data_IF_880739891449
#
_entry.id   IF_880739891449
#
_cell.length_a   1.000
_cell.length_b   1.000
_cell.length_c   1.000
_cell.angle_alpha   90.00
_cell.angle_beta   90.00
_cell.angle_gamma   90.00
#
_symmetry.space_group_name_H-M   'P 1'
#
loop_
_entity.id
_entity.type
_entity.pdbx_description
1 polymer ?
#
# COMPACT_ATOMS: atom_id res chain seq x y z
N UNK A 1 -22.77 -16.17 -6.23
CA UNK A 1 -22.51 -17.56 -5.21
C UNK A 1 -22.76 -18.69 -5.33
N UNK A 2 -23.99 -19.14 -5.52
CA UNK A 2 -24.41 -20.22 -5.99
C UNK A 2 -23.90 -20.78 -7.39
N UNK A 3 -23.80 -20.60 -8.17
CA UNK A 3 -22.51 -20.73 -9.35
C UNK A 3 -21.22 -21.17 -8.92
N UNK A 4 -20.89 -20.74 -7.87
CA UNK A 4 -19.32 -20.81 -7.27
C UNK A 4 -19.55 -22.00 -6.69
N UNK A 5 -20.08 -22.17 -5.28
CA UNK A 5 -20.59 -23.53 -4.81
C UNK A 5 -20.71 -24.73 -5.64
N UNK A 6 -21.80 -24.71 -6.71
CA UNK A 6 -21.70 -25.56 -6.95
C UNK A 6 -20.63 -26.05 -7.93
N UNK A 7 -19.65 -25.42 -8.30
CA UNK A 7 -18.49 -25.82 -8.99
C UNK A 7 -17.59 -25.96 -8.13
N UNK A 8 -17.15 -25.70 -7.06
CA UNK A 8 -16.15 -26.24 -6.02
C UNK A 8 -16.87 -27.67 -5.07
N UNK A 9 -17.86 -27.70 -5.30
CA UNK A 9 -18.68 -28.86 -4.62
C UNK A 9 -18.81 -28.70 -3.07
N UNK A 10 -18.38 -27.39 -2.72
CA UNK A 10 -19.17 -26.86 -1.54
C UNK A 10 -20.01 -26.51 -0.86
N UNK A 11 -20.35 -26.76 0.38
CA UNK A 11 -21.62 -26.14 1.23
C UNK A 11 -21.77 -24.62 1.47
N UNK A 12 -22.41 -24.02 1.41
CA UNK A 12 -22.54 -22.55 1.93
C UNK A 12 -22.03 -22.45 3.29
N UNK A 13 -22.37 -23.46 4.35
CA UNK A 13 -21.92 -23.64 5.97
C UNK A 13 -20.06 -23.99 5.41
N UNK A 14 -19.74 -24.58 4.88
CA UNK A 14 -18.03 -24.55 4.67
C UNK A 14 -17.12 -23.50 3.89
N UNK A 15 -18.23 -22.76 2.82
CA UNK A 15 -17.57 -22.03 2.51
C UNK A 15 -17.19 -20.75 3.92
N UNK A 16 -18.39 -20.34 4.33
CA UNK A 16 -18.48 -19.63 5.54
C UNK A 16 -17.73 -19.94 6.76
N UNK A 17 -17.45 -20.93 6.92
CA UNK A 17 -16.41 -21.61 7.78
C UNK A 17 -15.06 -21.33 7.52
N UNK A 18 -15.00 -21.83 5.94
CA UNK A 18 -13.18 -21.36 5.59
C UNK A 18 -13.02 -19.57 5.80
N UNK A 19 -14.26 -18.85 5.09
CA UNK A 19 -14.07 -17.35 5.61
C UNK A 19 -13.68 -17.01 6.88
N UNK A 20 -14.17 -17.52 7.83
CA UNK A 20 -14.21 -17.12 8.91
C UNK A 20 -12.69 -17.22 9.64
N UNK A 21 -11.86 -18.92 9.59
CA UNK A 21 -10.73 -18.56 10.09
C UNK A 21 -10.05 -17.46 9.62
N UNK A 22 -9.78 -17.37 8.61
CA UNK A 22 -9.31 -15.93 7.73
C UNK A 22 -9.08 -15.06 8.27
N UNK A 23 -10.91 -14.58 8.57
CA UNK A 23 -10.65 -13.67 8.75
C UNK A 23 -11.09 -13.40 9.94
N UNK A 24 -10.63 -14.08 11.48
CA UNK A 24 -10.23 -13.72 12.57
C UNK A 24 -8.84 -13.49 12.33
N UNK A 25 -7.64 -14.26 11.81
CA UNK A 25 -6.65 -13.82 11.55
C UNK A 25 -6.36 -12.59 10.92
N UNK A 26 -7.12 -12.08 9.89
CA UNK A 26 -6.71 -11.12 9.37
C UNK A 26 -7.37 -9.75 10.11
N UNK A 27 -8.29 -9.88 11.02
CA UNK A 27 -8.89 -9.28 11.99
C UNK A 27 -7.91 -8.73 13.42
N UNK A 28 -6.91 -9.91 13.85
CA UNK A 28 -6.26 -9.99 14.44
C UNK A 28 -5.04 -9.19 13.78
N UNK A 29 -4.48 -9.90 12.70
CA UNK A 29 -3.16 -8.67 12.25
C UNK A 29 -3.61 -7.18 11.97
N UNK A 30 -4.67 -6.87 11.59
CA UNK A 30 -5.19 -5.21 11.90
C UNK A 30 -4.98 -4.59 13.13
N UNK A 31 -5.50 -5.25 14.14
CA UNK A 31 -5.94 -4.77 15.54
C UNK A 31 -4.23 -4.66 16.37
N UNK A 32 -3.31 -5.80 15.93
CA UNK A 32 -2.08 -5.56 16.41
C UNK A 32 -1.21 -4.44 15.77
N UNK A 33 -1.30 -4.59 13.95
CA UNK A 33 -0.88 -3.56 13.50
C UNK A 33 -1.28 -2.09 13.93
N UNK A 34 -2.55 -1.42 14.18
CA UNK A 34 -3.14 -0.52 14.70
C UNK A 34 -2.73 -0.27 16.21
N UNK A 35 -2.44 -1.17 17.08
CA UNK A 35 -1.53 -1.67 17.99
C UNK A 35 -0.23 -0.63 18.11
N UNK A 36 0.29 -1.51 17.36
CA UNK A 36 2.28 -0.47 17.01
C UNK A 36 2.25 0.82 16.31
N UNK A 37 0.69 1.38 15.64
CA UNK A 37 0.81 2.32 14.84
C UNK A 37 0.48 3.21 16.40
N UNK A 38 -0.19 2.94 17.27
CA UNK A 38 -0.70 3.95 18.33
C UNK A 38 0.48 3.93 19.46
N UNK A 39 1.37 2.85 19.62
CA UNK A 39 2.63 2.80 20.30
C UNK A 39 3.90 3.26 19.84
N UNK A 40 4.11 3.45 18.97
CA UNK A 40 5.46 4.04 18.23
C UNK A 40 4.60 5.49 17.64
N UNK A 41 3.47 6.11 17.82
CA UNK A 41 3.19 7.54 17.24
C UNK A 41 2.99 7.16 15.83
N UNK A 42 3.11 6.25 15.38
CA UNK A 42 3.12 6.21 13.90
C UNK A 42 2.11 6.60 12.97
N UNK A 43 1.77 8.24 13.06
CA UNK A 43 0.59 8.48 12.39
C UNK A 43 0.81 9.10 10.73
N UNK A 44 -0.26 9.33 9.85
CA UNK A 44 -0.01 9.90 8.93
C UNK A 44 -0.21 11.17 8.76
N UNK A 45 1.40 11.78 8.00
CA UNK A 45 1.70 12.73 8.20
C UNK A 45 0.81 13.56 7.10
N UNK A 46 0.43 14.77 6.44
CA UNK A 46 0.24 15.36 5.34
C UNK A 46 1.21 15.07 4.11
N UNK A 47 2.49 15.18 4.19
CA UNK A 47 3.21 14.48 3.06
C UNK A 47 3.20 13.00 2.28
N UNK A 48 2.72 12.22 3.88
CA UNK A 48 2.11 11.07 3.28
C UNK A 48 0.97 11.12 2.65
N UNK A 49 0.18 12.01 2.48
CA UNK A 49 -0.92 12.08 2.35
C UNK A 49 -0.65 12.38 0.59
N UNK A 50 -0.09 13.41 0.24
CA UNK A 50 0.47 13.73 -0.58
C UNK A 50 1.20 12.89 -1.62
N UNK A 51 2.34 12.63 -1.06
CA UNK A 51 2.57 11.23 -1.54
C UNK A 51 1.70 10.38 -2.17
N UNK A 52 0.45 9.49 -1.25
CA UNK A 52 -0.26 8.77 -1.84
C UNK A 52 -1.24 9.48 -3.16
N UNK A 53 -1.36 10.77 -3.07
CA UNK A 53 -2.51 11.47 -4.16
C UNK A 53 -1.98 10.92 -4.89
N UNK A 54 -0.34 11.28 -5.32
CA UNK A 54 0.57 11.38 -6.16
C UNK A 54 0.53 10.42 -7.02
N UNK A 55 0.73 9.47 -5.87
CA UNK A 55 0.83 8.04 -6.44
C UNK A 55 -0.33 7.20 -7.29
N UNK A 56 -1.74 7.74 -6.91
CA UNK A 56 -3.11 7.37 -6.92
C UNK A 56 -3.29 7.97 -8.58
N UNK A 57 -2.65 8.95 -8.64
CA UNK A 57 -2.92 9.90 -9.50
C UNK A 57 -2.07 9.57 -10.68
N UNK A 58 -0.94 9.49 -10.58
CA UNK A 58 -0.08 8.57 -11.47
C UNK A 58 -0.84 7.29 -12.02
N UNK A 59 -1.20 6.57 -11.25
CA UNK A 59 -1.87 5.24 -11.81
C UNK A 59 -2.94 5.38 -12.80
N UNK A 60 -3.67 6.45 -12.47
CA UNK A 60 -4.94 7.06 -12.59
C UNK A 60 -5.07 8.11 -13.86
N UNK A 61 -3.89 8.56 -14.36
CA UNK A 61 -3.39 9.32 -15.31
C UNK A 61 -4.10 10.86 -15.18
N UNK A 62 -4.53 11.04 -13.51
CA UNK A 62 -5.29 12.54 -13.17
C UNK A 62 -4.36 13.39 -12.43
N UNK A 63 -4.74 14.43 -12.26
CA UNK A 63 -3.99 15.28 -11.49
C UNK A 63 -4.45 15.27 -9.65
N UNK A 64 -3.02 14.93 -8.76
CA UNK A 64 -3.18 14.91 -7.53
C UNK A 64 -4.19 15.62 -6.59
N UNK A 65 -4.59 16.66 -7.30
CA UNK A 65 -5.46 17.73 -6.46
C UNK A 65 -6.95 17.45 -6.89
N UNK A 66 -7.16 16.60 -8.11
CA UNK A 66 -8.28 15.91 -8.46
C UNK A 66 -8.86 14.61 -7.27
N UNK A 67 -7.53 13.52 -7.05
CA UNK A 67 -7.85 13.07 -6.49
C UNK A 67 -8.02 13.28 -5.10
N UNK A 68 -7.07 14.10 -4.29
CA UNK A 68 -7.88 14.57 -3.08
C UNK A 68 -9.05 14.74 -2.61
N UNK A 69 -9.25 16.02 -3.88
CA UNK A 69 -11.08 16.61 -3.32
C UNK A 69 -12.05 15.34 -3.59
N UNK A 70 -11.57 14.07 -4.44
CA UNK A 70 -12.50 12.97 -4.69
C UNK A 70 -12.72 11.81 -3.06
N UNK A 71 -11.28 12.16 -2.35
CA UNK A 71 -11.38 11.33 -1.20
C UNK A 71 -11.93 12.52 -0.05
N UNK A 72 -11.81 13.61 -0.20
CA UNK A 72 -12.59 14.52 0.73
C UNK A 72 -13.81 14.64 0.46
N UNK A 73 -14.59 14.35 -0.81
CA UNK A 73 -15.89 14.43 -1.27
C UNK A 73 -16.55 13.56 -0.59
N UNK A 74 -15.75 11.71 -0.24
CA UNK A 74 -15.95 10.86 0.09
C UNK A 74 -15.80 10.37 1.36
N UNK A 75 -15.72 11.67 2.40
CA UNK A 75 -15.25 11.18 3.53
C UNK A 75 -14.21 10.03 4.15
N UNK A 76 -13.33 9.88 3.09
CA UNK A 76 -12.33 8.50 2.87
C UNK A 76 -11.19 9.17 3.26
N UNK A 77 -10.86 10.66 3.79
CA UNK A 77 -9.42 11.09 4.37
C UNK A 77 -9.00 10.28 5.50
N UNK A 78 -9.50 10.11 6.68
CA UNK A 78 -9.62 9.00 7.99
C UNK A 78 -9.30 7.89 7.51
N UNK A 79 -9.63 6.91 6.75
CA UNK A 79 -9.31 5.45 6.22
C UNK A 79 -7.87 5.43 5.58
N UNK A 80 -7.97 6.43 4.54
CA UNK A 80 -6.67 6.24 3.90
C UNK A 80 -5.15 6.78 5.14
N UNK A 81 -5.65 7.44 6.05
CA UNK A 81 -5.14 8.25 7.36
C UNK A 81 -4.74 6.78 7.55
N UNK A 82 -5.47 6.31 8.08
CA UNK A 82 -5.73 4.68 9.43
C UNK A 82 -4.24 3.71 8.25
N UNK A 83 -4.75 3.46 6.59
CA UNK A 83 -4.32 2.53 6.20
C UNK A 83 -2.49 3.06 6.06
N UNK A 84 -2.09 4.10 6.00
CA UNK A 84 -0.80 4.69 5.66
C UNK A 84 -0.12 4.48 7.06
N UNK A 85 -0.93 5.05 8.15
CA UNK A 85 -0.39 4.79 9.80
C UNK A 85 0.04 2.85 9.86
N UNK A 86 -0.72 2.65 9.06
CA UNK A 86 -0.78 0.39 8.95
C UNK A 86 0.72 0.00 8.52
N UNK A 87 0.85 0.66 7.39
CA UNK A 87 1.99 0.38 6.27
C UNK A 87 3.10 0.98 7.10
N UNK A 88 2.70 2.55 7.94
CA UNK A 88 4.18 2.36 8.69
C UNK A 88 4.48 1.72 10.11
N UNK A 89 3.51 0.81 10.00
CA UNK A 89 3.41 -0.11 11.19
C UNK A 89 4.22 -1.40 11.20
N UNK A 90 3.80 -1.93 9.98
CA UNK A 90 4.35 -3.03 8.91
C UNK A 90 6.01 -2.97 8.65
N UNK A 91 6.12 -1.69 8.48
CA UNK A 91 7.83 -1.09 8.18
C UNK A 91 8.45 -1.06 9.64
N UNK A 92 8.09 -0.08 10.48
CA UNK A 92 8.70 -0.39 11.83
C UNK A 92 9.11 -1.58 11.98
N UNK A 93 7.48 -2.77 12.06
CA UNK A 93 8.00 -3.92 12.41
C UNK A 93 9.28 -4.81 11.67
N UNK A 94 9.45 -4.43 10.33
CA UNK A 94 10.37 -5.52 9.94
C UNK A 94 11.85 -5.04 10.23
N UNK A 95 11.77 -3.31 10.47
CA UNK A 95 13.18 -2.39 10.96
C UNK A 95 13.77 -3.44 12.44
N UNK A 96 12.59 -3.62 13.15
CA UNK A 96 12.85 -3.98 14.42
C UNK A 96 12.70 -5.11 14.81
N UNK A 97 12.62 -6.10 13.64
CA UNK A 97 12.31 -7.44 13.64
C UNK A 97 13.92 -8.33 13.56
N UNK A 98 14.14 -9.18 14.26
CA UNK A 98 15.27 -10.19 14.03
C UNK A 98 15.10 -11.62 12.82
N UNK A 99 15.60 -10.98 11.91
CA UNK A 99 15.61 -11.73 10.75
C UNK A 99 16.52 -13.17 11.16
N UNK A 100 16.34 -14.48 11.22
CA UNK A 100 17.00 -15.87 11.39
C UNK A 100 16.97 -16.98 10.23
N UNK A 101 18.36 -17.74 9.80
CA UNK A 101 17.98 -18.72 8.55
C UNK A 101 17.08 -20.00 9.68
N UNK A 102 17.04 -21.08 8.12
CA UNK A 102 16.28 -22.27 8.69
C UNK A 102 17.36 -23.05 10.33
N UNK A 103 18.12 -22.73 10.19
CA UNK A 103 18.75 -23.51 11.39
C UNK A 103 19.01 -22.30 12.93
N UNK A 104 18.68 -21.11 12.61
CA UNK A 104 18.41 -20.00 13.55
C UNK A 104 19.33 -18.95 14.10
N UNK A 105 20.43 -18.82 12.85
CA UNK A 105 21.15 -18.17 12.73
C UNK A 105 20.41 -16.64 12.33
N UNK A 106 21.19 -15.31 13.09
CA UNK A 106 20.82 -14.21 12.77
C UNK A 106 21.33 -14.07 11.32
N UNK A 107 20.22 -13.60 10.58
CA UNK A 107 20.76 -12.19 9.38
C UNK A 107 20.03 -11.26 9.47
N UNK A 108 21.12 -10.35 8.72
CA UNK A 108 21.58 -8.89 9.18
C UNK A 108 20.32 -8.47 8.53
N UNK A 109 19.41 -7.24 8.85
CA UNK A 109 18.12 -7.12 8.49
C UNK A 109 18.53 -6.09 7.02
N UNK A 110 19.00 -5.49 6.86
CA UNK A 110 20.10 -4.82 5.86
C UNK A 110 19.90 -5.89 4.56
N UNK A 111 20.28 -6.23 5.04
CA UNK A 111 20.29 -7.84 3.53
C UNK A 111 19.34 -7.88 3.10
N UNK A 112 18.36 -8.29 3.58
CA UNK A 112 17.20 -8.70 3.32
C UNK A 112 16.13 -7.24 2.53
N UNK A 113 16.05 -6.62 3.55
CA UNK A 113 15.45 -5.14 3.42
C UNK A 113 15.90 -4.17 2.21
N UNK A 114 17.36 -4.34 2.07
CA UNK A 114 17.88 -3.47 0.95
C UNK A 114 18.42 -1.82 1.61
N UNK A 115 18.89 -1.06 1.25
CA UNK A 115 19.11 0.15 1.05
C UNK A 115 17.58 1.04 0.57
N UNK A 116 16.46 1.25 1.42
CA UNK A 116 15.86 1.61 0.85
C UNK A 116 15.39 2.77 2.00
N UNK A 117 15.53 3.96 1.64
CA UNK A 117 14.56 5.00 2.14
C UNK A 117 13.47 4.47 1.71
N UNK A 118 12.34 3.87 2.07
CA UNK A 118 11.01 3.82 2.05
C UNK A 118 9.92 4.59 2.14
N UNK A 119 10.91 5.64 1.70
CA UNK A 119 9.24 7.00 1.53
C UNK A 119 8.55 6.67 0.10
N UNK A 120 9.61 5.75 -0.94
CA UNK A 120 9.33 5.41 -2.18
C UNK A 120 9.00 3.39 -1.89
N UNK A 121 7.71 3.16 -1.94
CA UNK A 121 7.17 1.83 -2.22
C UNK A 121 6.81 1.91 -3.69
N UNK A 122 8.05 2.08 -4.29
CA UNK A 122 7.77 1.83 -5.96
C UNK A 122 7.67 0.54 -6.05
N UNK A 123 6.49 -0.12 -6.16
CA UNK A 123 6.07 -0.87 -7.36
C UNK A 123 6.19 -0.46 -8.69
N UNK A 124 7.72 -0.83 -8.97
CA UNK A 124 8.35 -1.01 -10.11
C UNK A 124 7.28 -1.64 -11.55
N UNK A 125 6.03 -0.69 -11.57
CA UNK A 125 6.25 -0.25 -13.08
C UNK A 125 6.96 -0.01 -14.15
N UNK A 126 8.41 -0.77 -14.74
CA UNK A 126 8.51 -0.77 -15.22
C UNK A 126 8.10 -1.11 -17.07
N UNK A 127 7.69 0.11 -17.72
CA UNK A 127 8.00 -0.04 -19.31
C UNK A 127 6.63 1.45 -19.60
N UNK A 128 7.21 2.27 -19.83
CA UNK A 128 6.97 2.99 -21.13
C UNK A 128 8.28 3.78 -21.31
N UNK A 129 9.08 3.87 -22.29
CA UNK A 129 9.61 4.55 -22.69
C UNK A 129 8.76 5.77 -23.97
N UNK A 130 8.96 6.87 -23.35
CA UNK A 130 8.30 7.68 -24.27
C UNK A 130 9.23 9.20 -24.78
N UNK A 131 10.41 8.73 -25.55
CA UNK A 131 10.95 10.38 -26.15
C UNK A 131 9.63 10.95 -27.03
N UNK A 132 9.38 11.91 -26.41
CA UNK A 132 8.44 12.62 -27.35
C UNK A 132 9.76 14.43 -27.50
N UNK A 133 9.94 14.24 -28.54
CA UNK A 133 11.01 14.89 -29.53
C UNK A 133 9.52 16.87 -29.11
N UNK A 134 10.23 17.66 -28.43
CA UNK A 134 9.68 18.73 -28.88
C UNK A 134 10.56 19.82 -29.40
N UNK A 135 9.68 19.23 -30.84
CA UNK A 135 9.86 19.93 -32.13
C UNK A 135 8.46 21.72 -31.95
N UNK A 136 8.97 22.73 -31.22
CA UNK A 136 8.15 23.96 -31.55
C UNK A 136 9.05 24.95 -32.25
N UNK A 137 8.65 25.01 -33.40
CA UNK A 137 9.21 26.21 -34.45
C UNK A 137 9.11 27.49 -33.68
N UNK A 138 9.21 28.10 -33.27
CA UNK A 138 9.22 29.68 -32.76
C UNK A 138 9.56 30.41 -34.24
N UNK A 139 8.04 30.41 -35.14
CA UNK A 139 8.48 31.37 -36.24
C UNK A 139 8.08 33.04 -35.75
N UNK A 140 8.80 34.06 -35.32
CA UNK A 140 8.16 35.17 -35.08
C UNK A 140 8.53 35.91 -36.02
N UNK A 141 8.00 36.14 -37.12
CA UNK A 141 7.89 37.82 -37.90
C UNK A 141 7.16 38.75 -37.76
N UNK A 142 7.74 39.99 -38.65
CA UNK A 142 7.90 41.11 -37.91
C UNK A 142 6.14 42.06 -38.10
#
# INVERSE_FOLDING_TARGET
MEQWLSVTQQTAEQFVDALKEQSVLATKVDIALRAVAVAEELEASEDDLERQFSRIATQLKKKPVAIRKAYEKNDAIVDLKAQIAKSKAIDWLLHNSQFVDDKGNAIDAETILGEHNHDDIEIDADAHDHDHDHSHEHDHKH
#
